data_IF_427663130469
#
_entry.id   IF_427663130469
#
_cell.length_a   1.000
_cell.length_b   1.000
_cell.length_c   1.000
_cell.angle_alpha   90.00
_cell.angle_beta   90.00
_cell.angle_gamma   90.00
#
_symmetry.space_group_name_H-M   'P 1'
#
loop_
_entity.id
_entity.type
_entity.pdbx_description
1 polymer ?
#
# COMPACT_ATOMS: atom_id res chain seq x y z
N UNK A 1 -9.70 -30.93 10.45
CA UNK A 1 -8.49 -29.58 10.50
C UNK A 1 -8.84 -28.04 9.41
N UNK A 2 -8.52 -27.13 9.72
CA UNK A 2 -8.46 -25.92 8.57
C UNK A 2 -7.00 -26.29 7.58
N UNK A 3 -7.62 -26.22 6.24
CA UNK A 3 -6.60 -26.55 5.09
C UNK A 3 -6.74 -24.89 4.43
N UNK A 4 -5.53 -24.94 3.63
CA UNK A 4 -5.51 -23.61 3.23
C UNK A 4 -6.17 -23.12 2.29
N UNK A 5 -6.78 -24.27 1.60
CA UNK A 5 -8.07 -24.23 0.46
C UNK A 5 -9.56 -23.75 1.13
N UNK A 6 -9.96 -24.21 2.63
CA UNK A 6 -10.61 -23.65 3.13
C UNK A 6 -10.61 -22.27 3.57
N UNK A 7 -9.56 -21.95 4.15
CA UNK A 7 -9.16 -20.32 4.30
C UNK A 7 -9.14 -19.39 3.58
N UNK A 8 -8.75 -19.65 2.06
CA UNK A 8 -8.89 -19.01 0.92
C UNK A 8 -10.28 -19.01 0.17
N UNK A 9 -11.45 -19.95 0.90
CA UNK A 9 -12.45 -20.14 -0.03
C UNK A 9 -13.38 -19.34 1.26
N UNK A 10 -13.38 -19.38 2.77
CA UNK A 10 -14.45 -18.66 3.22
C UNK A 10 -13.92 -16.87 2.98
N UNK A 11 -15.52 -16.19 3.24
CA UNK A 11 -15.53 -15.12 3.36
C UNK A 11 -14.74 -14.25 4.31
N UNK A 12 -14.10 -13.23 3.74
CA UNK A 12 -13.26 -12.98 5.20
C UNK A 12 -13.36 -11.23 4.94
N UNK A 13 -12.91 -10.33 5.82
CA UNK A 13 -13.26 -8.60 5.84
C UNK A 13 -11.55 -8.71 6.66
N UNK A 14 -10.98 -7.60 5.95
CA UNK A 14 -9.86 -7.07 6.48
C UNK A 14 -9.90 -5.23 6.84
N UNK A 15 -9.11 -5.39 8.16
CA UNK A 15 -9.86 -4.32 9.06
C UNK A 15 -8.11 -3.51 9.53
N UNK A 16 -7.39 -4.03 8.76
CA UNK A 16 -6.03 -2.84 9.11
C UNK A 16 -4.87 -3.35 7.55
N UNK A 17 -5.31 -2.90 6.80
CA UNK A 17 -3.98 -3.16 5.93
C UNK A 17 -3.54 -1.60 5.59
N UNK A 18 -2.43 -2.10 5.35
CA UNK A 18 -1.81 -0.26 4.62
C UNK A 18 -1.60 -0.29 3.28
N UNK A 19 -1.92 0.71 2.93
CA UNK A 19 -2.17 0.82 0.97
C UNK A 19 -0.53 1.45 0.78
N UNK A 20 0.50 2.07 1.28
CA UNK A 20 1.38 2.02 0.88
C UNK A 20 2.66 1.62 2.12
N UNK A 21 2.10 0.52 2.60
CA UNK A 21 2.96 -0.85 3.04
C UNK A 21 2.57 -2.30 2.15
N UNK A 22 1.98 -2.32 1.33
CA UNK A 22 1.05 -3.81 0.84
C UNK A 22 1.88 -3.21 -0.79
N UNK A 23 2.57 -2.76 -0.92
CA UNK A 23 2.82 -3.02 -3.06
C UNK A 23 3.33 -4.47 -3.35
N UNK A 24 3.04 -4.26 -4.35
CA UNK A 24 3.45 -5.80 -5.63
C UNK A 24 5.25 -5.38 -5.74
N UNK A 25 6.06 -6.04 -5.26
CA UNK A 25 7.63 -6.11 -5.78
C UNK A 25 7.89 -5.78 -7.38
N UNK A 26 7.02 -6.13 -7.96
CA UNK A 26 7.32 -5.60 -9.42
C UNK A 26 6.87 -3.92 -9.85
N UNK A 27 5.43 -4.31 -9.24
CA UNK A 27 5.44 -2.47 -9.37
C UNK A 27 6.13 -1.81 -8.20
N UNK A 28 7.05 -2.19 -7.23
CA UNK A 28 7.81 -0.96 -7.06
C UNK A 28 9.05 -0.66 -8.14
N UNK A 29 9.36 -2.00 -8.17
CA UNK A 29 10.29 -1.90 -9.30
C UNK A 29 9.82 -1.17 -10.96
N UNK A 30 8.89 -1.09 -10.92
CA UNK A 30 8.79 -0.56 -12.14
C UNK A 30 8.04 1.11 -11.83
N UNK A 31 7.89 1.54 -10.69
CA UNK A 31 7.84 2.65 -10.02
C UNK A 31 8.58 3.51 -9.65
N UNK A 32 9.78 2.81 -9.11
CA UNK A 32 10.64 3.01 -9.14
C UNK A 32 11.92 3.30 -10.38
N UNK A 33 11.46 2.39 -11.13
CA UNK A 33 12.54 3.24 -12.50
C UNK A 33 11.97 4.48 -13.23
N UNK A 34 10.49 4.56 -13.33
CA UNK A 34 10.00 5.97 -13.76
C UNK A 34 10.14 7.19 -12.65
N UNK A 35 10.14 6.76 -10.94
CA UNK A 35 10.17 7.56 -10.14
C UNK A 35 11.96 8.17 -9.88
N UNK A 36 12.84 7.65 -10.32
CA UNK A 36 14.49 7.40 -10.07
C UNK A 36 14.81 6.97 -8.60
N UNK A 37 13.99 6.00 -8.10
CA UNK A 37 14.47 6.19 -6.78
C UNK A 37 15.37 4.30 -6.99
N UNK A 38 16.03 4.83 -5.59
CA UNK A 38 17.38 3.56 -5.49
C UNK A 38 16.69 2.74 -4.77
N UNK A 39 16.84 1.18 -5.79
CA UNK A 39 16.28 -0.25 -4.69
C UNK A 39 18.01 -0.48 -4.80
N UNK A 40 17.97 -1.55 -3.84
CA UNK A 40 18.56 -3.20 -3.44
C UNK A 40 18.95 -3.52 -4.45
N UNK A 41 18.06 -3.54 -5.07
CA UNK A 41 17.97 -5.24 -6.66
C UNK A 41 16.60 -4.37 -7.45
N UNK A 42 16.97 -5.15 -8.29
CA UNK A 42 15.49 -4.67 -9.80
C UNK A 42 15.26 -6.45 -9.51
N UNK A 43 15.63 -7.26 -8.75
CA UNK A 43 14.96 -8.64 -8.83
C UNK A 43 13.74 -8.65 -8.02
N UNK A 44 12.79 -9.11 -8.52
CA UNK A 44 11.42 -8.83 -7.96
C UNK A 44 11.24 -9.82 -6.51
N UNK A 45 12.01 -11.08 -6.34
CA UNK A 45 11.99 -12.09 -5.63
C UNK A 45 13.09 -11.71 -4.38
N UNK A 46 14.42 -11.26 -5.05
CA UNK A 46 15.70 -10.51 -4.08
C UNK A 46 15.02 -8.85 -3.36
N UNK A 47 13.78 -8.50 -3.94
CA UNK A 47 13.39 -7.60 -3.49
C UNK A 47 12.43 -7.33 -2.25
N UNK A 48 11.49 -9.09 -2.41
CA UNK A 48 10.72 -9.31 -2.28
C UNK A 48 11.50 -9.62 -0.49
N UNK A 49 12.47 -10.51 -0.40
CA UNK A 49 13.15 -11.09 0.64
C UNK A 49 13.57 -10.09 1.12
N UNK A 50 14.37 -8.88 0.59
CA UNK A 50 15.11 -7.64 1.55
C UNK A 50 13.63 -7.25 2.16
N UNK A 51 12.67 -6.86 1.72
CA UNK A 51 11.53 -6.10 2.36
C UNK A 51 10.89 -6.74 3.48
N UNK A 52 11.33 -8.38 3.70
CA UNK A 52 10.57 -9.41 4.80
C UNK A 52 11.50 -9.11 5.88
N UNK A 53 13.13 -8.60 5.59
CA UNK A 53 14.26 -9.05 6.33
C UNK A 53 13.66 -8.55 8.05
N UNK A 54 12.98 -7.11 8.23
CA UNK A 54 12.75 -6.75 9.10
C UNK A 54 11.92 -7.97 10.24
N UNK A 55 10.87 -8.31 9.58
CA UNK A 55 9.81 -9.64 9.90
C UNK A 55 10.66 -10.56 10.57
N UNK A 56 11.65 -11.16 9.60
CA UNK A 56 12.28 -12.49 10.00
C UNK A 56 13.32 -11.92 11.13
N UNK A 57 14.14 -11.06 11.50
CA UNK A 57 14.49 -10.67 12.66
C UNK A 57 14.19 -10.26 13.76
N UNK A 58 12.38 -9.97 13.41
CA UNK A 58 11.33 -9.10 14.66
C UNK A 58 11.77 -7.95 15.10
N UNK A 59 12.43 -7.31 14.16
CA UNK A 59 13.33 -5.73 14.55
C UNK A 59 12.57 -5.00 13.52
N UNK A 60 11.24 -4.11 14.30
CA UNK A 60 10.60 -2.70 14.02
C UNK A 60 11.25 -1.89 13.17
N UNK A 61 12.65 -1.22 13.55
CA UNK A 61 13.11 -0.60 12.91
C UNK A 61 13.50 -1.00 11.53
N UNK A 62 14.12 -2.17 10.92
CA UNK A 62 14.51 -2.74 9.78
C UNK A 62 13.18 -3.19 9.28
N UNK A 63 12.01 -3.38 9.50
CA UNK A 63 10.94 -3.18 9.12
C UNK A 63 10.68 -1.48 8.50
N UNK A 64 10.53 -1.02 9.39
CA UNK A 64 10.40 0.46 9.19
C UNK A 64 11.25 1.18 7.86
N UNK A 65 12.54 0.34 7.99
CA UNK A 65 13.45 1.15 6.63
C UNK A 65 12.87 0.68 5.52
N UNK A 66 12.11 -0.09 4.75
CA UNK A 66 11.25 -0.34 3.38
C UNK A 66 10.15 0.92 3.26
N UNK A 67 9.76 1.13 3.86
CA UNK A 67 8.75 2.22 3.81
C UNK A 67 9.01 3.76 3.64
N UNK A 68 10.67 3.53 3.16
CA UNK A 68 11.43 5.16 2.74
C UNK A 68 11.20 4.26 1.12
N UNK A 69 11.04 3.26 0.41
CA UNK A 69 11.05 3.08 -0.79
C UNK A 69 9.88 2.66 -1.14
N UNK A 70 8.75 2.70 -0.23
CA UNK A 70 7.52 2.35 -0.30
C UNK A 70 6.54 3.65 -0.96
N UNK A 71 7.40 4.62 0.30
CA UNK A 71 6.81 6.37 0.18
C UNK A 71 7.42 7.28 -1.23
N UNK A 72 8.52 6.52 -1.78
CA UNK A 72 9.53 7.09 -2.70
C UNK A 72 9.10 6.84 -3.65
N UNK A 73 8.34 5.79 -4.15
CA UNK A 73 7.40 5.16 -5.45
C UNK A 73 6.42 5.71 -5.27
N UNK A 74 5.51 6.24 -4.04
CA UNK A 74 3.83 6.49 -4.15
C UNK A 74 3.99 8.41 -4.37
N UNK A 75 4.93 9.08 -4.96
CA UNK A 75 4.80 10.53 -5.03
C UNK A 75 4.07 10.85 -6.42
N UNK A 76 3.35 10.34 -7.07
CA UNK A 76 2.44 10.68 -8.12
C UNK A 76 1.13 9.94 -8.40
N UNK A 77 0.16 10.84 -8.51
CA UNK A 77 -1.32 10.59 -8.57
C UNK A 77 -1.61 9.09 -9.45
N UNK A 78 -1.04 8.82 -10.44
CA UNK A 78 -0.87 7.72 -10.95
C UNK A 78 -0.09 6.56 -10.38
N UNK A 79 1.16 6.31 -9.75
CA UNK A 79 1.42 5.65 -9.10
C UNK A 79 0.27 5.31 -7.69
N UNK A 80 -0.23 5.85 -7.00
CA UNK A 80 -1.01 5.97 -5.88
C UNK A 80 -2.23 5.75 -6.74
N UNK A 81 -2.98 5.97 -7.48
CA UNK A 81 -4.04 5.36 -8.33
C UNK A 81 -4.08 3.91 -8.69
N UNK A 82 -2.44 3.44 -9.62
CA UNK A 82 -2.61 2.13 -9.83
C UNK A 82 -2.14 0.88 -8.22
N UNK A 83 -1.36 1.74 -7.24
CA UNK A 83 -1.51 0.89 -5.93
C UNK A 83 -2.85 0.55 -5.36
N UNK A 84 -3.09 1.44 -5.49
CA UNK A 84 -5.04 1.35 -4.95
C UNK A 84 -5.83 0.53 -5.71
N UNK A 85 -5.61 -0.02 -7.17
CA UNK A 85 -6.07 -0.76 -8.02
C UNK A 85 -5.88 -2.26 -7.17
N UNK A 86 -4.31 -2.10 -7.48
CA UNK A 86 -3.88 -3.65 -7.40
C UNK A 86 -4.29 -4.06 -5.64
N UNK A 87 -4.23 -3.13 -4.79
CA UNK A 87 -4.30 -3.68 -3.47
C UNK A 87 -5.67 -4.26 -3.23
N UNK A 88 -7.01 -3.64 -4.09
CA UNK A 88 -8.36 -4.24 -4.12
C UNK A 88 -8.48 -5.65 -4.89
N UNK A 89 -7.74 -5.62 -5.76
CA UNK A 89 -7.08 -6.75 -6.89
C UNK A 89 -6.52 -8.31 -6.23
N UNK A 90 -5.91 -7.87 -5.14
CA UNK A 90 -5.02 -9.31 -4.33
C UNK A 90 -5.53 -9.45 -3.30
N UNK A 91 -6.59 -8.06 -2.60
CA UNK A 91 -7.53 -8.84 -1.55
C UNK A 91 -8.75 -9.56 -1.85
N UNK A 92 -8.81 -9.04 -2.87
CA UNK A 92 -10.23 -10.08 -3.60
C UNK A 92 -9.81 -11.03 -4.11
N UNK A 93 -8.93 -11.78 -4.49
CA UNK A 93 -7.89 -12.90 -5.32
C UNK A 93 -7.60 -13.60 -4.12
N UNK A 94 -7.88 -13.17 -2.47
CA UNK A 94 -8.08 -13.93 -1.51
C UNK A 94 -9.30 -14.20 -0.39
N UNK A 95 -10.20 -13.59 -1.98
CA UNK A 95 -11.45 -13.58 -0.74
C UNK A 95 -11.80 -12.92 0.44
N UNK A 96 -11.46 -11.74 0.49
CA UNK A 96 -11.39 -10.86 1.48
C UNK A 96 -13.07 -10.21 0.72
N UNK A 97 -14.02 -9.52 1.05
CA UNK A 97 -15.01 -9.08 0.70
C UNK A 97 -15.65 -7.88 1.11
N UNK A 98 -14.67 -7.12 1.76
CA UNK A 98 -14.22 -6.13 2.37
C UNK A 98 -13.46 -5.42 2.98
N UNK A 99 -12.83 -4.67 2.94
CA UNK A 99 -11.37 -4.13 3.64
C UNK A 99 -11.26 -2.60 4.14
N UNK A 100 -10.83 -2.19 5.18
CA UNK A 100 -10.89 -0.67 5.88
C UNK A 100 -9.38 -0.66 5.42
N UNK A 101 -9.07 -0.31 3.99
CA UNK A 101 -7.76 0.23 3.59
C UNK A 101 -7.32 1.40 4.96
N UNK A 102 -5.87 1.69 5.02
CA UNK A 102 -5.04 2.93 5.81
C UNK A 102 -4.10 3.22 5.15
N UNK A 103 -4.24 5.04 4.92
CA UNK A 103 -2.86 5.02 4.84
C UNK A 103 -2.58 6.22 5.27
N UNK A 104 -1.01 7.10 5.34
CA UNK A 104 -1.07 8.77 5.23
C UNK A 104 -0.93 9.51 3.76
N UNK A 105 -2.33 10.49 4.11
CA UNK A 105 -1.66 11.23 2.74
C UNK A 105 -0.51 12.19 3.06
N UNK A 106 -0.37 12.43 3.95
CA UNK A 106 0.88 13.62 4.10
C UNK A 106 2.38 13.08 4.12
N UNK A 107 2.52 11.77 3.66
CA UNK A 107 3.72 11.04 3.05
C UNK A 107 4.08 10.88 1.99
N UNK A 108 2.84 11.18 1.03
CA UNK A 108 3.05 11.31 -0.68
C UNK A 108 2.85 12.64 -1.11
N UNK A 109 3.27 14.08 -0.42
CA UNK A 109 3.51 15.16 -0.22
C UNK A 109 4.50 15.67 -1.06
N UNK A 110 5.47 14.73 -0.88
CA UNK A 110 7.18 15.17 -1.22
C UNK A 110 7.34 15.72 -2.69
N UNK A 111 6.92 15.30 -3.77
CA UNK A 111 7.13 15.95 -5.06
C UNK A 111 6.03 17.04 -5.17
N UNK A 112 4.97 17.74 -4.12
CA UNK A 112 4.53 18.59 -4.39
C UNK A 112 2.94 18.44 -4.79
N UNK A 113 2.62 16.92 -4.52
CA UNK A 113 0.91 17.07 -4.39
C UNK A 113 0.15 17.63 -3.34
N UNK A 114 -0.90 17.71 -3.22
CA UNK A 114 -1.74 18.23 -2.26
C UNK A 114 -2.22 17.18 -1.55
N UNK A 115 -2.69 17.13 -0.39
CA UNK A 115 -3.24 15.94 0.12
C UNK A 115 -5.04 15.64 -0.51
N UNK A 116 -5.41 16.79 -0.53
CA UNK A 116 -6.73 16.46 -1.61
C UNK A 116 -6.01 15.20 -3.17
N UNK A 117 -5.23 15.76 -3.58
CA UNK A 117 -4.93 15.43 -4.99
C UNK A 117 -4.06 13.94 -4.62
N UNK A 118 -3.65 13.41 -3.52
CA UNK A 118 -3.39 12.48 -2.87
C UNK A 118 -4.64 11.24 -2.75
N UNK A 119 -5.49 11.80 -2.07
CA UNK A 119 -6.53 11.44 -1.13
C UNK A 119 -7.70 10.82 -2.77
N UNK A 120 -7.89 11.98 -3.57
CA UNK A 120 -8.46 11.71 -4.81
C UNK A 120 -8.03 10.88 -5.38
N UNK A 121 -6.85 10.42 -5.89
CA UNK A 121 -5.66 9.31 -6.91
C UNK A 121 -6.41 8.11 -6.07
N UNK A 122 -6.29 7.90 -4.47
CA UNK A 122 -6.40 6.44 -3.77
C UNK A 122 -7.79 6.20 -4.17
N UNK A 123 -8.89 7.10 -3.93
CA UNK A 123 -9.73 6.92 -4.03
C UNK A 123 -10.09 6.30 -5.71
N UNK A 124 -9.84 6.92 -6.54
CA UNK A 124 -9.88 6.68 -8.52
C UNK A 124 -9.78 5.51 -8.46
N UNK A 125 -8.38 5.01 -7.73
CA UNK A 125 -8.14 3.35 -7.77
C UNK A 125 -8.83 2.82 -7.10
N UNK A 126 -9.50 2.87 -6.01
CA UNK A 126 -10.38 2.13 -4.80
C UNK A 126 -11.69 1.08 -5.52
N UNK A 127 -11.92 2.64 -5.96
CA UNK A 127 -13.21 2.58 -6.91
C UNK A 127 -13.19 1.97 -8.38
N UNK A 128 -11.96 2.07 -9.11
CA UNK A 128 -12.02 1.28 -10.32
C UNK A 128 -11.50 -0.33 -9.80
N UNK A 129 -10.58 -0.29 -8.75
CA UNK A 129 -10.88 -1.40 -8.33
C UNK A 129 -11.87 -2.76 -7.78
N UNK A 130 -12.82 -2.24 -7.07
CA UNK A 130 -14.31 -2.38 -6.48
C UNK A 130 -14.83 -2.58 -7.98
N UNK A 131 -15.13 -1.67 -9.04
CA UNK A 131 -15.72 -2.07 -10.21
C UNK A 131 -14.67 -3.55 -10.99
N UNK A 132 -13.97 -3.49 -10.91
CA UNK A 132 -13.26 -4.71 -11.65
C UNK A 132 -13.96 -5.87 -10.52
N UNK A 133 -13.71 -5.99 -9.24
CA UNK A 133 -13.73 -7.06 -8.55
C UNK A 133 -15.12 -7.74 -8.23
N UNK A 134 -15.80 -6.51 -7.54
CA UNK A 134 -17.26 -6.51 -7.15
C UNK A 134 -16.53 -6.42 -5.33
N UNK A 135 -15.82 -6.51 -4.72
CA UNK A 135 -14.92 -6.25 -3.20
C UNK A 135 -15.28 -4.68 -2.43
N UNK A 136 -16.11 -4.98 -1.57
CA UNK A 136 -16.49 -3.22 -1.28
C UNK A 136 -15.13 -3.27 -0.33
N UNK A 137 -14.79 -1.49 -0.13
CA UNK A 137 -13.92 -0.62 0.52
C UNK A 137 -14.79 0.17 1.52
N UNK A 138 -13.79 0.57 2.49
CA UNK A 138 -13.57 1.80 3.15
C UNK A 138 -12.04 2.80 2.92
N UNK A 139 -11.68 3.84 3.48
CA UNK A 139 -10.58 4.62 3.38
C UNK A 139 -10.37 4.74 4.66
N UNK A 140 -9.83 4.53 5.50
CA UNK A 140 -8.86 5.44 6.43
C UNK A 140 -7.70 6.16 6.16
N UNK A 141 -7.67 7.81 6.67
CA UNK A 141 -6.51 8.54 6.88
C UNK A 141 -5.78 8.43 8.11
N UNK A 142 -4.98 7.95 8.17
CA UNK A 142 -4.00 7.66 8.81
C UNK A 142 -3.21 9.12 9.33
N UNK A 143 -3.28 10.20 10.47
CA UNK A 143 -2.16 11.04 11.26
C UNK A 143 -1.03 10.32 11.62
N UNK A 144 0.02 11.15 11.50
CA UNK A 144 1.58 10.46 12.05
C UNK A 144 1.81 10.92 13.60
N UNK A 145 1.69 10.49 14.50
CA UNK A 145 1.84 10.52 15.80
C UNK A 145 3.16 11.19 16.61
N UNK A 146 4.02 11.46 15.52
CA UNK A 146 5.51 11.28 15.75
C UNK A 146 5.13 12.88 15.23
N UNK A 147 4.40 13.38 14.33
CA UNK A 147 4.58 14.88 13.82
C UNK A 147 3.37 15.76 14.54
N UNK A 148 3.75 16.97 14.59
CA UNK A 148 2.71 17.74 14.81
C UNK A 148 1.33 17.52 14.47
N UNK A 149 0.39 18.05 15.61
CA UNK A 149 -0.64 17.52 14.99
C UNK A 149 -1.68 18.76 14.27
N UNK A 150 -0.52 20.16 13.66
CA UNK A 150 -1.13 21.05 13.15
C UNK A 150 -1.23 20.50 11.43
N UNK A 151 -0.25 19.66 11.42
CA UNK A 151 -0.18 19.28 9.72
C UNK A 151 -1.33 18.03 9.53
N UNK A 152 -2.27 17.76 10.60
CA UNK A 152 -3.66 17.03 10.29
C UNK A 152 -4.68 17.50 10.07
N UNK A 153 -4.86 18.73 10.77
CA UNK A 153 -5.41 19.70 10.09
C UNK A 153 -5.71 20.18 9.12
N UNK A 154 -5.26 20.59 7.98
CA UNK A 154 -4.59 20.87 6.93
C UNK A 154 -5.51 20.12 6.05
#
# INVERSE_FOLDING_TARGET
>A
MLTKEIIHRIPKVELHDHLDGGLRPTTIIELAELGRVQLPTSNPKELADWFGRGCRQKSLPLYLETFQVTVAVLQSQEALKRVAVEAIEDLSAQNIVYAEIRFAPILHTINGLSMEAVVSAVLEGLEEGRHKTGMEYGLILCALRNQSPELSLE
#
